data_IF_849890726128
#
_entry.id   IF_849890726128
#
_cell.length_a   1.000
_cell.length_b   1.000
_cell.length_c   1.000
_cell.angle_alpha   90.00
_cell.angle_beta   90.00
_cell.angle_gamma   90.00
#
_symmetry.space_group_name_H-M   'P 1'
#
loop_
_entity.id
_entity.type
_entity.pdbx_description
1 polymer ?
#
# COMPACT_ATOMS: atom_id res chain seq x y z
N UNK A 1 15.55 1.38 36.23
CA UNK A 1 15.32 2.73 35.85
C UNK A 1 14.18 2.93 34.51
N UNK A 2 12.99 4.63 34.93
CA UNK A 2 12.06 4.34 33.93
C UNK A 2 12.92 5.03 32.67
N UNK A 3 12.86 3.90 31.58
CA UNK A 3 13.36 4.45 30.14
C UNK A 3 12.20 5.98 29.88
N UNK A 4 12.66 7.04 29.30
CA UNK A 4 12.45 8.01 28.62
C UNK A 4 11.31 7.70 27.97
N UNK A 5 10.44 8.37 27.58
CA UNK A 5 8.70 8.51 27.12
C UNK A 5 9.37 8.23 25.59
N UNK A 6 8.41 7.92 24.68
CA UNK A 6 8.79 8.32 23.34
C UNK A 6 8.13 9.42 22.95
N UNK A 7 9.50 10.36 22.49
CA UNK A 7 8.35 11.67 21.62
C UNK A 7 8.32 11.45 20.73
N UNK A 8 6.83 11.55 20.35
CA UNK A 8 6.51 11.36 18.80
C UNK A 8 6.38 13.00 18.09
N UNK A 9 6.55 13.58 18.48
CA UNK A 9 7.38 14.85 17.88
C UNK A 9 8.46 15.09 17.53
N UNK A 10 9.53 14.21 17.97
CA UNK A 10 10.87 13.52 17.33
C UNK A 10 10.98 13.22 15.77
N UNK A 11 11.89 14.21 14.93
CA UNK A 11 11.73 13.84 13.18
C UNK A 11 12.35 12.38 13.56
N UNK A 12 12.08 11.55 12.15
CA UNK A 12 12.95 10.47 11.98
C UNK A 12 13.89 10.57 11.62
N UNK A 13 14.74 9.95 11.95
CA UNK A 13 16.19 10.05 11.83
C UNK A 13 16.55 8.57 11.03
N UNK A 14 15.78 7.97 10.82
CA UNK A 14 16.20 6.53 10.06
C UNK A 14 14.94 6.29 9.00
N UNK A 15 14.73 5.53 7.99
CA UNK A 15 13.73 5.44 7.14
C UNK A 15 12.85 4.27 7.99
N UNK A 16 13.26 3.81 8.76
CA UNK A 16 12.62 2.42 9.64
C UNK A 16 13.13 2.72 10.84
N UNK A 17 11.25 3.11 11.30
CA UNK A 17 10.80 2.61 13.27
C UNK A 17 11.18 1.10 13.84
N UNK A 18 11.49 0.69 14.07
CA UNK A 18 11.22 -0.98 15.08
C UNK A 18 11.18 -0.82 16.20
N UNK A 19 9.64 -1.05 16.42
CA UNK A 19 8.97 -0.94 18.16
C UNK A 19 10.08 -1.94 19.36
N UNK A 20 10.99 -3.07 18.69
CA UNK A 20 11.54 -3.50 18.89
C UNK A 20 12.58 -2.95 20.29
N UNK A 21 13.11 -2.17 19.73
CA UNK A 21 14.24 -1.27 20.10
C UNK A 21 13.27 -0.32 21.24
N UNK A 22 12.43 -0.20 21.15
CA UNK A 22 11.06 0.97 21.69
C UNK A 22 10.49 0.37 22.42
N UNK A 23 10.35 -0.71 22.51
CA UNK A 23 8.82 -1.77 23.40
C UNK A 23 8.62 -0.92 24.11
N UNK A 24 9.58 -0.65 25.23
CA UNK A 24 9.17 -0.51 27.34
C UNK A 24 9.21 1.57 26.91
N UNK A 25 8.79 1.89 25.74
CA UNK A 25 8.80 3.29 25.50
C UNK A 25 7.67 4.01 25.29
N UNK A 26 7.13 2.72 24.49
CA UNK A 26 5.90 3.23 23.18
C UNK A 26 4.95 1.99 24.05
N UNK A 27 5.00 1.23 23.69
CA UNK A 27 3.72 -0.31 24.03
C UNK A 27 2.79 -0.17 24.70
N UNK A 28 3.57 -0.20 26.20
CA UNK A 28 2.73 -0.07 27.10
C UNK A 28 1.71 1.20 27.50
N UNK A 29 2.45 2.36 26.94
CA UNK A 29 1.64 3.84 26.70
C UNK A 29 0.45 3.91 26.07
N UNK A 30 0.89 3.65 24.42
CA UNK A 30 -0.26 2.92 23.55
C UNK A 30 -1.33 2.24 24.54
N UNK A 31 -0.65 1.11 24.55
CA UNK A 31 -1.93 0.04 26.10
C UNK A 31 -2.60 0.27 26.55
N UNK A 32 -2.29 1.78 27.75
CA UNK A 32 -3.04 2.34 28.55
C UNK A 32 -3.73 3.61 28.18
N UNK A 33 -3.44 4.26 27.48
CA UNK A 33 -4.49 5.16 26.37
C UNK A 33 -5.80 4.27 25.75
N UNK A 34 -5.35 3.32 24.69
CA UNK A 34 -6.43 2.50 24.78
C UNK A 34 -7.49 2.08 25.44
N UNK A 35 -6.49 1.49 26.55
CA UNK A 35 -7.33 1.08 27.52
C UNK A 35 -7.92 1.88 28.58
N UNK A 36 -7.51 3.22 28.89
CA UNK A 36 -8.68 4.01 29.50
C UNK A 36 -9.33 4.92 28.80
N UNK A 37 -9.36 5.06 27.57
CA UNK A 37 -9.80 5.93 26.85
C UNK A 37 -10.93 5.32 25.89
N UNK A 38 -11.12 4.47 26.29
CA UNK A 38 -11.82 2.82 25.34
C UNK A 38 -13.09 3.76 24.83
N UNK A 39 -13.85 4.17 25.08
CA UNK A 39 -15.05 4.89 24.82
C UNK A 39 -14.50 6.26 23.95
N UNK A 40 -13.56 6.65 24.17
CA UNK A 40 -13.84 8.49 23.59
C UNK A 40 -12.48 8.17 21.93
N UNK A 41 -11.40 7.11 22.33
CA UNK A 41 -10.43 6.90 21.53
C UNK A 41 -10.66 6.42 19.75
N UNK A 42 -10.06 7.16 19.04
CA UNK A 42 -9.93 7.00 17.96
C UNK A 42 -9.84 5.53 17.52
N UNK A 43 -10.32 4.63 16.88
CA UNK A 43 -10.37 3.34 16.55
C UNK A 43 -10.29 2.68 14.89
N UNK A 44 -9.46 2.37 14.42
CA UNK A 44 -9.86 1.19 13.08
C UNK A 44 -11.04 0.14 13.32
N UNK A 45 -11.90 0.11 12.12
CA UNK A 45 -13.08 -0.46 12.30
C UNK A 45 -12.41 -2.23 12.36
N UNK A 46 -11.36 -2.07 11.39
CA UNK A 46 -11.39 -3.37 10.94
C UNK A 46 -9.26 -3.41 11.39
N UNK A 47 -8.31 -4.53 11.23
CA UNK A 47 -7.37 -4.88 11.00
C UNK A 47 -7.12 -5.39 9.38
N UNK A 48 -7.16 -4.39 8.92
CA UNK A 48 -6.52 -5.08 7.32
C UNK A 48 -5.45 -5.37 6.76
N UNK A 49 -5.01 -6.64 6.16
CA UNK A 49 -3.67 -6.52 5.52
C UNK A 49 -4.10 -7.51 3.58
N UNK A 50 -2.42 -7.16 3.55
CA UNK A 50 -2.31 -7.78 1.93
C UNK A 50 -0.59 -7.91 1.89
N UNK A 51 -0.57 -8.52 0.97
CA UNK A 51 0.93 -9.52 0.84
C UNK A 51 0.81 -8.18 -0.54
N UNK A 52 2.28 -7.56 -1.03
CA UNK A 52 2.39 -6.72 -2.23
C UNK A 52 3.69 -7.34 -2.71
N UNK A 53 3.24 -8.12 -4.11
CA UNK A 53 5.07 -8.20 -4.57
C UNK A 53 5.27 -7.63 -5.67
N UNK A 54 6.01 -6.82 -5.64
CA UNK A 54 6.40 -5.71 -6.49
C UNK A 54 7.70 -6.77 -7.43
N UNK A 55 7.46 -6.08 -8.85
CA UNK A 55 8.03 -6.37 -10.40
C UNK A 55 7.60 -7.61 -11.12
N UNK A 56 6.81 -8.55 -10.81
CA UNK A 56 6.36 -9.21 -11.44
C UNK A 56 5.40 -9.28 -12.74
N UNK A 57 6.25 -9.98 -13.84
CA UNK A 57 5.36 -9.66 -15.33
C UNK A 57 4.25 -10.87 -14.91
N UNK A 58 2.86 -10.85 -15.88
CA UNK A 58 1.87 -11.80 -15.32
C UNK A 58 2.01 -12.62 -16.67
N UNK A 59 3.19 -13.63 -16.16
CA UNK A 59 3.47 -14.84 -16.81
C UNK A 59 3.72 -16.15 -16.23
N UNK A 60 3.18 -16.85 -16.48
CA UNK A 60 3.04 -18.48 -15.49
C UNK A 60 4.21 -18.53 -14.22
N UNK A 61 5.44 -17.76 -14.37
CA UNK A 61 6.67 -17.73 -13.84
C UNK A 61 7.52 -16.48 -13.46
N UNK A 62 7.20 -15.77 -12.58
CA UNK A 62 8.18 -14.84 -12.74
C UNK A 62 9.33 -15.01 -11.12
N UNK A 63 10.79 -15.24 -11.95
CA UNK A 63 11.87 -15.93 -10.51
C UNK A 63 11.64 -16.81 -10.17
N UNK A 64 11.10 -16.67 -8.41
CA UNK A 64 10.81 -18.29 -7.96
C UNK A 64 8.87 -18.05 -7.23
N UNK A 65 8.29 -17.31 -7.60
CA UNK A 65 7.09 -17.23 -7.81
C UNK A 65 6.26 -17.38 -9.09
N UNK A 66 5.87 -19.07 -9.01
CA UNK A 66 4.78 -19.12 -9.34
C UNK A 66 3.51 -18.75 -9.45
N UNK A 67 2.75 -18.48 -10.50
CA UNK A 67 1.15 -17.89 -9.91
C UNK A 67 -0.18 -18.86 -9.51
N UNK A 68 0.44 -20.19 -9.86
CA UNK A 68 -0.69 -21.64 -9.38
C UNK A 68 -0.68 -21.77 -8.32
N UNK A 69 1.58 -22.17 -7.53
CA UNK A 69 1.45 -22.34 -6.44
C UNK A 69 1.10 -21.57 -5.83
N UNK A 70 1.23 -19.85 -5.59
CA UNK A 70 1.06 -18.71 -4.67
C UNK A 70 -0.42 -19.08 -5.01
N UNK A 71 -1.43 -18.97 -5.99
CA UNK A 71 -2.80 -19.16 -5.11
C UNK A 71 -2.92 -20.47 -4.38
N UNK A 72 -2.55 -21.55 -4.37
CA UNK A 72 -2.62 -22.60 -3.65
C UNK A 72 -2.30 -22.27 -2.39
N UNK A 73 -1.32 -21.69 -2.05
CA UNK A 73 -0.99 -21.14 -0.80
C UNK A 73 -1.80 -20.06 -0.15
N UNK A 74 -2.21 -19.08 -0.76
CA UNK A 74 -3.20 -18.41 -0.63
C UNK A 74 -4.18 -19.31 -0.03
N UNK A 75 -5.20 -19.83 -0.70
CA UNK A 75 -6.06 -20.76 -0.06
C UNK A 75 -6.02 -21.29 0.90
N UNK A 76 -4.33 -21.70 1.20
CA UNK A 76 -4.44 -22.84 2.39
C UNK A 76 -3.68 -22.02 3.54
N UNK A 77 -3.31 -21.22 3.33
CA UNK A 77 -2.98 -19.98 4.46
C UNK A 77 -3.93 -18.75 4.88
N UNK A 78 -4.92 -18.86 3.69
CA UNK A 78 -5.97 -17.95 4.11
C UNK A 78 -5.36 -16.28 3.74
N UNK A 79 -4.94 -16.27 2.55
CA UNK A 79 -4.61 -14.40 2.36
C UNK A 79 -4.80 -14.10 0.91
N UNK A 80 -4.43 -12.97 0.73
CA UNK A 80 -4.46 -12.15 -0.43
C UNK A 80 -3.18 -11.48 -0.87
N UNK A 81 -2.89 -11.66 -2.55
CA UNK A 81 -1.45 -10.70 -2.98
C UNK A 81 -1.76 -9.93 -3.75
N UNK A 82 -1.26 -8.94 -3.77
CA UNK A 82 -1.19 -7.77 -4.67
C UNK A 82 -0.39 -7.57 -5.51
N UNK A 83 -0.19 -7.74 -6.94
CA UNK A 83 1.04 -7.33 -7.92
C UNK A 83 1.22 -5.82 -7.72
N UNK A 84 2.29 -5.37 -7.52
CA UNK A 84 2.82 -3.95 -8.27
C UNK A 84 3.06 -4.12 -9.18
N UNK A 85 2.40 -4.36 -10.23
CA UNK A 85 2.56 -4.45 -11.79
C UNK A 85 3.28 -3.13 -12.28
N UNK A 86 4.41 -3.02 -13.20
CA UNK A 86 5.01 -2.16 -13.91
C UNK A 86 4.25 -1.38 -15.11
N UNK A 87 3.22 -0.52 -15.51
CA UNK A 87 2.46 -0.48 -16.32
C UNK A 87 3.16 -0.35 -18.01
N UNK A 88 4.62 -0.10 -17.70
CA UNK A 88 5.41 -0.65 -19.08
C UNK A 88 4.54 -1.94 -19.45
N UNK A 89 4.55 -2.80 -18.93
CA UNK A 89 4.30 -4.53 -19.43
C UNK A 89 3.08 -4.44 -19.47
N UNK A 90 1.66 -3.69 -19.91
CA UNK A 90 0.43 -3.94 -19.86
C UNK A 90 0.27 -4.89 -21.25
N UNK A 91 0.87 -4.51 -21.96
CA UNK A 91 0.92 -5.89 -23.01
C UNK A 91 1.35 -7.30 -22.70
N UNK A 92 1.78 -7.53 -21.71
CA UNK A 92 3.23 -8.95 -21.86
C UNK A 92 2.30 -9.94 -20.81
N UNK A 93 0.84 -9.80 -20.41
CA UNK A 93 0.48 -10.85 -19.60
C UNK A 93 0.15 -11.68 -20.40
N UNK A 94 0.12 -13.27 -20.03
CA UNK A 94 0.07 -14.26 -20.78
C UNK A 94 -1.27 -14.49 -20.18
N UNK A 95 -2.14 -15.27 -21.29
CA UNK A 95 -3.51 -15.16 -20.85
C UNK A 95 -3.98 -16.80 -20.14
N UNK A 96 -3.15 -17.44 -19.80
CA UNK A 96 -3.74 -18.10 -18.97
C UNK A 96 -3.41 -17.59 -17.70
N UNK A 97 -2.34 -16.58 -17.30
CA UNK A 97 -2.49 -15.89 -16.04
C UNK A 97 -3.50 -14.81 -15.81
N UNK A 98 -3.84 -14.11 -16.95
CA UNK A 98 -5.01 -13.54 -17.14
C UNK A 98 -6.62 -14.20 -16.34
N UNK A 99 -6.45 -15.36 -17.26
CA UNK A 99 -7.78 -16.16 -16.51
C UNK A 99 -7.82 -16.33 -14.94
N UNK A 100 -6.55 -16.69 -14.67
CA UNK A 100 -6.20 -16.86 -13.07
C UNK A 100 -6.33 -16.11 -12.45
N UNK A 101 -6.37 -15.14 -12.59
CA UNK A 101 -6.47 -13.32 -11.51
C UNK A 101 -8.41 -13.56 -12.17
N UNK A 102 -8.77 -13.19 -13.06
CA UNK A 102 -10.38 -13.04 -13.12
C UNK A 102 -11.13 -14.25 -12.82
N UNK A 103 -10.53 -15.05 -12.62
CA UNK A 103 -11.28 -16.38 -11.75
C UNK A 103 -11.35 -16.32 -10.34
N UNK A 104 -10.51 -15.52 -9.47
CA UNK A 104 -10.04 -15.72 -8.91
C UNK A 104 -9.55 -13.58 -7.88
N UNK A 105 -10.42 -12.90 -8.20
CA UNK A 105 -10.57 -11.73 -7.58
C UNK A 105 -10.39 -10.93 -6.52
N UNK A 106 -10.51 -12.48 -4.94
CA UNK A 106 -10.67 -11.65 -4.07
C UNK A 106 -9.12 -12.47 -3.36
N UNK A 107 -8.30 -13.22 -4.49
CA UNK A 107 -7.10 -13.21 -3.83
C UNK A 107 -5.82 -12.62 -4.70
N UNK A 108 -6.35 -12.05 -5.65
CA UNK A 108 -5.19 -11.76 -6.98
C UNK A 108 -5.86 -10.09 -6.82
N UNK A 109 -4.75 -8.82 -6.48
CA UNK A 109 -5.15 -8.26 -7.47
C UNK A 109 -3.90 -7.12 -8.11
N UNK A 110 -4.06 -6.33 -8.55
CA UNK A 110 -2.91 -5.34 -9.57
C UNK A 110 -3.09 -4.23 -8.34
N UNK A 111 -1.82 -3.34 -8.54
CA UNK A 111 -1.64 -2.06 -8.06
C UNK A 111 -0.54 -1.33 -9.31
N UNK A 112 -0.43 0.05 -9.31
CA UNK A 112 0.59 0.61 -10.59
C UNK A 112 1.88 0.97 -9.88
N UNK A 113 2.80 0.17 -10.09
CA UNK A 113 4.03 0.28 -9.60
C UNK A 113 5.19 1.31 -10.80
N UNK A 114 5.20 2.47 -10.51
CA UNK A 114 5.73 3.28 -11.30
C UNK A 114 4.92 3.21 -12.63
N UNK A 115 5.83 3.66 -13.65
CA UNK A 115 5.32 3.49 -15.07
C UNK A 115 6.37 2.67 -15.97
N UNK A 116 7.74 3.27 -16.11
CA UNK A 116 8.22 2.29 -16.81
C UNK A 116 9.36 1.62 -15.73
N UNK A 117 9.53 1.88 -14.64
CA UNK A 117 10.23 0.99 -13.50
C UNK A 117 11.63 1.67 -13.36
N UNK A 118 12.00 2.97 -14.62
CA UNK A 118 13.61 3.44 -14.64
C UNK A 118 13.98 4.02 -13.31
N UNK A 119 15.26 4.60 -13.16
CA UNK A 119 16.02 4.85 -11.54
C UNK A 119 15.39 6.36 -11.37
N UNK A 120 14.89 6.22 -10.12
CA UNK A 120 13.96 7.41 -9.56
C UNK A 120 13.20 8.06 -9.92
N UNK A 121 12.30 7.36 -11.00
CA UNK A 121 11.16 8.29 -12.16
C UNK A 121 10.37 8.84 -11.49
N UNK A 122 10.08 9.06 -10.33
CA UNK A 122 9.64 9.75 -9.16
C UNK A 122 9.83 10.37 -8.57
N UNK A 123 11.18 10.19 -8.80
CA UNK A 123 12.48 11.40 -7.67
C UNK A 123 12.85 12.60 -7.77
N UNK A 124 12.15 13.40 -9.00
CA UNK A 124 12.20 14.64 -9.11
C UNK A 124 11.51 15.70 -8.55
N UNK A 125 11.94 16.66 -9.10
CA UNK A 125 10.90 17.83 -8.54
C UNK A 125 10.12 18.70 -9.90
N UNK A 126 10.42 18.09 -11.13
CA UNK A 126 9.83 18.45 -12.64
C UNK A 126 8.27 17.64 -12.61
N UNK A 127 7.09 19.07 -11.95
CA UNK A 127 5.86 18.75 -11.55
C UNK A 127 4.84 17.95 -13.00
N UNK A 128 5.27 18.47 -14.42
CA UNK A 128 4.58 18.28 -15.56
C UNK A 128 5.09 16.99 -16.15
N UNK A 129 6.60 16.69 -15.86
CA UNK A 129 6.83 15.35 -15.81
C UNK A 129 6.76 14.09 -15.63
N UNK A 130 6.72 14.59 -13.55
CA UNK A 130 5.94 13.47 -12.90
C UNK A 130 4.42 13.06 -13.39
N UNK A 131 3.82 14.46 -13.10
CA UNK A 131 2.18 13.98 -13.93
C UNK A 131 1.96 13.36 -15.08
N UNK A 132 2.78 13.88 -16.13
CA UNK A 132 2.67 12.68 -17.30
C UNK A 132 3.07 11.60 -16.85
N UNK A 133 3.96 11.37 -16.21
CA UNK A 133 4.31 9.73 -16.08
C UNK A 133 3.01 9.23 -15.28
N UNK A 134 2.67 10.10 -14.20
CA UNK A 134 1.52 9.29 -13.48
C UNK A 134 0.34 9.37 -14.80
N UNK A 135 -0.14 9.83 -15.10
CA UNK A 135 -0.99 9.84 -16.69
C UNK A 135 -0.88 8.55 -17.34
N UNK A 136 0.49 8.46 -17.41
CA UNK A 136 -0.02 7.41 -18.96
C UNK A 136 0.52 6.11 -18.21
N UNK A 137 1.31 5.94 -16.72
CA UNK A 137 0.95 5.00 -15.75
C UNK A 137 -0.63 4.37 -15.80
N UNK A 138 -1.44 5.28 -15.72
CA UNK A 138 -2.94 5.23 -15.44
C UNK A 138 -3.30 4.73 -17.19
N UNK A 139 -3.04 5.43 -17.86
CA UNK A 139 -3.56 5.19 -19.14
C UNK A 139 -3.07 3.45 -19.81
N UNK A 140 -1.70 3.21 -19.71
CA UNK A 140 -1.75 1.71 -19.74
C UNK A 140 -2.35 0.97 -18.70
N UNK A 141 -2.48 1.35 -17.39
CA UNK A 141 -3.18 0.24 -16.75
C UNK A 141 -4.40 0.08 -17.00
N UNK A 142 -5.46 1.24 -17.82
CA UNK A 142 -6.59 1.42 -18.21
C UNK A 142 -6.95 0.69 -19.59
N UNK A 143 -5.57 0.66 -20.35
CA UNK A 143 -5.87 -0.48 -21.37
C UNK A 143 -5.34 -1.61 -21.28
N UNK A 144 -4.56 -2.18 -20.48
CA UNK A 144 -4.40 -3.29 -19.45
C UNK A 144 -5.49 -3.91 -19.10
N UNK A 145 -6.54 -3.23 -18.65
CA UNK A 145 -7.73 -3.72 -18.03
C UNK A 145 -8.57 -4.08 -18.84
N UNK A 146 -8.82 -2.94 -19.90
CA UNK A 146 -9.74 -3.15 -21.47
C UNK A 146 -9.39 -4.60 -22.14
N UNK A 147 -7.94 -5.07 -22.22
CA UNK A 147 -7.69 -5.98 -22.93
C UNK A 147 -7.60 -7.17 -22.20
N UNK A 148 -7.55 -7.04 -20.97
CA UNK A 148 -7.14 -8.88 -20.21
C UNK A 148 -8.99 -8.67 -18.86
N UNK A 149 -9.84 -7.57 -19.21
CA UNK A 149 -10.59 -7.90 -17.96
C UNK A 149 -10.31 -7.81 -16.74
N UNK A 150 -8.71 -7.96 -16.43
CA UNK A 150 -8.44 -7.61 -14.62
C UNK A 150 -8.33 -6.08 -14.37
N UNK A 151 -9.17 -5.79 -12.98
CA UNK A 151 -9.25 -4.65 -12.57
C UNK A 151 -8.07 -4.50 -11.97
N UNK A 152 -7.23 -3.11 -12.26
CA UNK A 152 -6.01 -2.38 -11.17
C UNK A 152 -6.41 -1.59 -10.00
N UNK A 153 -6.10 -1.94 -8.84
CA UNK A 153 -6.18 -0.64 -7.64
C UNK A 153 -5.76 0.82 -8.12
N UNK A 154 -6.24 1.71 -7.75
CA UNK A 154 -5.59 2.95 -8.36
C UNK A 154 -4.82 3.23 -7.08
N UNK A 155 -3.88 2.36 -7.25
CA UNK A 155 -2.64 3.05 -5.75
C UNK A 155 -1.15 2.86 -6.28
N UNK A 156 -0.82 4.13 -5.96
CA UNK A 156 0.47 4.10 -6.53
C UNK A 156 1.68 3.37 -5.64
N UNK A 157 2.78 2.44 -5.98
CA UNK A 157 3.95 2.15 -5.29
C UNK A 157 5.19 2.32 -6.11
N UNK A 158 5.79 2.97 -5.11
CA UNK A 158 6.69 3.45 -5.88
C UNK A 158 7.88 2.64 -6.04
N UNK A 159 8.12 2.58 -7.28
CA UNK A 159 9.70 1.57 -7.43
C UNK A 159 10.82 2.08 -6.59
N UNK A 160 11.88 0.85 -5.93
CA UNK A 160 12.80 1.07 -5.23
C UNK A 160 12.63 1.82 -3.82
N UNK A 161 11.19 2.31 -3.59
CA UNK A 161 11.54 3.15 -2.32
C UNK A 161 10.92 4.60 -2.72
N UNK A 162 11.32 5.09 -3.63
CA UNK A 162 11.53 6.75 -3.77
C UNK A 162 10.71 7.44 -4.92
N UNK A 163 10.26 8.53 -4.39
CA UNK A 163 9.25 9.61 -4.62
C UNK A 163 9.76 10.83 -3.77
N UNK A 164 9.25 12.15 -4.93
CA UNK A 164 9.62 13.50 -4.48
C UNK A 164 8.17 14.04 -3.42
N UNK A 165 8.37 14.78 -2.90
CA UNK A 165 7.14 15.61 -2.36
C UNK A 165 6.31 16.74 -3.65
N UNK A 166 6.96 16.54 -4.96
CA UNK A 166 6.57 17.41 -6.10
C UNK A 166 5.75 15.76 -6.58
N UNK A 167 5.81 14.86 -6.48
CA UNK A 167 5.28 13.55 -6.71
C UNK A 167 3.88 13.27 -5.92
N UNK A 168 4.04 13.25 -4.70
CA UNK A 168 2.86 13.22 -4.13
C UNK A 168 1.66 14.09 -4.52
N UNK A 169 2.35 15.53 -4.70
CA UNK A 169 1.54 16.56 -5.07
C UNK A 169 0.72 16.25 -6.49
N UNK A 170 1.46 15.77 -7.25
CA UNK A 170 0.99 15.89 -8.65
C UNK A 170 -0.08 14.25 -8.72
N UNK A 171 0.52 13.10 -7.88
CA UNK A 171 -0.51 12.27 -7.60
C UNK A 171 -2.00 12.82 -7.08
N UNK A 172 -2.01 13.42 -6.12
CA UNK A 172 -3.30 14.12 -5.65
C UNK A 172 -4.28 14.39 -6.55
N UNK A 173 -3.51 15.03 -8.39
CA UNK A 173 -4.25 15.64 -9.36
C UNK A 173 -4.54 14.51 -10.47
N UNK A 174 -4.41 13.01 -9.94
CA UNK A 174 -4.96 12.23 -10.91
C UNK A 174 -6.07 11.32 -10.47
N UNK A 175 -6.30 10.17 -10.75
CA UNK A 175 -7.56 9.28 -10.35
C UNK A 175 -6.34 8.75 -9.53
N UNK A 176 -5.34 8.45 -9.09
CA UNK A 176 -4.91 7.86 -7.55
C UNK A 176 -5.32 8.03 -6.74
N UNK A 177 -6.33 7.28 -5.76
CA UNK A 177 -6.19 7.37 -4.26
C UNK A 177 -5.35 7.18 -2.66
N UNK A 178 -4.15 6.84 -3.04
CA UNK A 178 -3.08 6.50 -2.19
C UNK A 178 -1.90 6.52 -2.85
N UNK A 179 -0.35 6.60 -2.03
CA UNK A 179 0.66 5.89 -2.36
C UNK A 179 0.49 4.93 -1.04
N UNK A 180 1.45 4.12 -1.78
CA UNK A 180 2.24 2.85 -0.48
C UNK A 180 3.52 2.64 -0.74
N UNK A 181 3.72 2.87 0.27
CA UNK A 181 5.38 2.73 0.26
C UNK A 181 6.50 2.33 1.99
N UNK A 182 7.71 2.12 0.92
CA UNK A 182 8.28 1.42 2.57
C UNK A 182 9.07 2.95 2.86
N UNK A 183 9.69 3.43 2.53
CA UNK A 183 10.33 4.57 2.75
C UNK A 183 9.70 6.19 3.08
N UNK A 184 9.66 6.51 3.82
CA UNK A 184 8.55 7.51 3.93
C UNK A 184 9.30 8.68 4.12
N UNK A 185 10.48 8.99 3.52
CA UNK A 185 11.21 10.44 3.94
C UNK A 185 11.46 10.35 2.09
N UNK A 186 10.91 11.55 1.72
CA UNK A 186 10.92 12.03 0.51
C UNK A 186 12.81 12.17 -0.49
N UNK A 187 12.70 12.10 -1.52
CA UNK A 187 13.99 12.36 -2.20
C UNK A 187 13.62 13.74 -2.70
N UNK A 188 15.11 14.37 -2.82
CA UNK A 188 15.36 15.88 -3.00
C UNK A 188 16.23 16.24 -2.03
N UNK A 189 16.80 17.60 -2.50
CA UNK A 189 17.98 18.43 -1.52
C UNK A 189 17.13 18.68 -0.46
N UNK A 190 15.91 19.49 -0.71
CA UNK A 190 15.39 20.07 1.08
C UNK A 190 13.94 19.04 1.11
N UNK A 191 14.18 17.72 2.36
CA UNK A 191 13.28 17.28 2.66
C UNK A 191 12.39 17.34 3.51
N UNK A 192 11.43 17.61 3.56
CA UNK A 192 10.50 17.37 4.71
C UNK A 192 11.01 16.64 5.66
N UNK A 193 10.92 17.07 7.29
CA UNK A 193 11.06 16.38 8.20
C UNK A 193 9.86 15.41 8.84
N UNK A 194 9.55 13.81 8.78
CA UNK A 194 8.82 13.39 9.10
C UNK A 194 8.95 13.39 10.82
N UNK A 195 7.49 13.53 11.28
CA UNK A 195 7.99 13.08 13.32
C UNK A 195 7.24 11.76 13.27
N UNK A 196 7.62 10.97 14.03
CA UNK A 196 7.09 9.97 14.53
C UNK A 196 5.94 9.47 14.84
N UNK A 197 5.12 10.88 15.20
CA UNK A 197 3.44 10.65 15.42
C UNK A 197 2.62 10.48 13.77
N UNK A 198 3.27 11.24 12.53
CA UNK A 198 3.05 11.10 11.41
C UNK A 198 3.36 9.62 11.14
N UNK A 199 4.50 8.86 11.42
CA UNK A 199 4.39 7.62 11.16
C UNK A 199 3.56 6.23 11.71
N UNK A 200 3.61 6.70 12.81
CA UNK A 200 2.08 6.39 13.80
C UNK A 200 1.13 6.43 13.61
N UNK A 201 0.52 7.28 12.49
CA UNK A 201 -0.65 7.27 11.99
C UNK A 201 -0.82 6.31 10.97
N UNK A 202 -2.70 6.26 10.61
CA UNK A 202 -2.66 5.41 9.23
C UNK A 202 -1.90 5.49 8.30
N UNK A 203 -1.91 6.45 7.71
CA UNK A 203 -1.11 7.74 7.03
C UNK A 203 -0.60 8.52 7.15
N UNK A 204 0.49 8.93 6.20
CA UNK A 204 1.28 10.17 6.30
C UNK A 204 0.43 11.14 5.65
N UNK A 205 0.20 11.84 5.68
CA UNK A 205 -0.93 12.74 5.04
C UNK A 205 -0.29 14.66 5.14
N UNK A 206 0.98 14.69 5.42
CA UNK A 206 1.89 16.11 5.54
C UNK A 206 2.65 16.26 4.02
N UNK A 207 2.47 14.99 3.18
CA UNK A 207 2.75 15.14 1.82
C UNK A 207 1.36 15.70 0.73
N UNK A 208 0.28 16.39 1.06
CA UNK A 208 -0.60 16.80 0.71
C UNK A 208 -1.33 15.28 -0.15
N UNK A 209 -0.74 14.50 -0.28
CA UNK A 209 -1.58 13.01 -0.49
C UNK A 209 -1.42 11.52 0.49
N UNK A 210 -1.95 10.75 0.29
CA UNK A 210 -1.75 9.96 1.45
C UNK A 210 -0.91 9.39 1.54
N UNK A 211 0.29 8.77 2.04
CA UNK A 211 1.02 7.89 2.25
C UNK A 211 0.87 6.78 3.27
N UNK A 212 0.96 5.52 2.81
CA UNK A 212 0.30 3.94 3.82
C UNK A 212 1.69 3.34 3.77
N UNK A 213 2.39 3.08 4.76
CA UNK A 213 3.41 2.24 5.28
C UNK A 213 3.18 0.66 4.74
N UNK A 214 4.24 0.29 4.10
CA UNK A 214 4.57 -1.44 4.36
C UNK A 214 5.42 -1.82 4.48
N UNK A 215 5.85 -3.23 5.16
CA UNK A 215 6.89 -3.68 5.82
C UNK A 215 7.14 -5.28 5.55
N UNK A 216 8.78 -5.46 5.38
CA UNK A 216 8.86 -6.82 4.97
C UNK A 216 8.68 -7.50 5.87
N UNK A 217 8.76 -8.59 5.62
CA UNK A 217 8.53 -9.98 6.92
C UNK A 217 9.64 -9.84 7.95
N UNK A 218 11.16 -9.48 7.51
CA UNK A 218 12.24 -9.99 8.48
C UNK A 218 12.13 -8.33 9.49
N UNK A 219 11.44 -7.82 9.44
CA UNK A 219 11.39 -6.19 10.38
C UNK A 219 10.62 -6.85 11.42
N UNK A 220 10.00 -7.96 11.45
CA UNK A 220 9.44 -8.51 12.54
C UNK A 220 7.56 -8.72 12.74
N UNK A 221 7.01 -9.69 13.59
CA UNK A 221 5.60 -9.39 13.93
C UNK A 221 5.43 -8.85 14.64
N UNK A 222 6.34 -8.10 15.83
CA UNK A 222 6.21 -7.25 16.74
C UNK A 222 5.75 -6.04 16.12
N UNK A 223 6.13 -5.34 14.99
CA UNK A 223 6.02 -4.23 14.26
C UNK A 223 4.80 -4.11 13.54
N UNK A 224 4.23 -5.22 12.76
CA UNK A 224 3.04 -5.48 12.62
C UNK A 224 2.13 -5.76 13.25
N UNK A 225 1.90 -6.38 14.66
CA UNK A 225 1.22 -6.10 15.76
C UNK A 225 1.04 -4.91 16.59
N UNK A 226 1.93 -3.92 16.56
CA UNK A 226 1.95 -2.38 16.86
C UNK A 226 1.29 -1.69 15.68
N UNK A 227 1.56 -2.11 14.63
CA UNK A 227 1.23 -1.27 13.55
C UNK A 227 -0.67 -1.30 13.64
N UNK A 228 -0.75 -2.88 13.89
CA UNK A 228 -2.45 -3.22 14.46
C UNK A 228 -3.35 -2.40 15.41
N UNK A 229 -2.05 -2.30 16.31
CA UNK A 229 -2.74 -1.56 17.74
C UNK A 229 -3.33 0.02 17.14
N UNK A 230 -2.29 0.28 16.43
CA UNK A 230 -2.25 2.17 15.99
C UNK A 230 -3.16 1.84 15.09
N UNK A 231 -4.09 0.84 14.53
CA UNK A 231 -5.04 0.90 13.73
C UNK A 231 -4.58 1.15 11.98
N UNK A 232 -3.25 0.84 11.80
CA UNK A 232 -2.72 0.79 10.71
C UNK A 232 -2.83 -0.97 9.38
N UNK A 233 -3.42 -0.61 8.52
CA UNK A 233 -3.29 -1.61 8.33
C UNK A 233 -1.73 -2.67 7.91
N UNK A 234 -1.95 -4.53 7.67
CA UNK A 234 -0.65 -4.67 8.05
C UNK A 234 -0.20 -5.00 5.90
N UNK A 235 0.69 -4.12 5.57
CA UNK A 235 0.71 -4.01 4.04
C UNK A 235 2.21 -4.48 4.31
N UNK A 236 2.44 -5.85 3.71
CA UNK A 236 3.57 -6.70 3.42
C UNK A 236 4.42 -6.82 2.08
N UNK A 237 5.81 -6.41 1.96
CA UNK A 237 6.28 -6.39 0.95
C UNK A 237 7.15 -7.28 0.63
N UNK A 238 7.24 -8.07 -0.39
CA UNK A 238 8.56 -8.88 -0.54
C UNK A 238 8.61 -8.66 -2.30
N UNK A 239 9.72 -9.41 -2.65
CA UNK A 239 10.74 -9.49 -4.19
C UNK A 239 10.08 -10.87 -4.00
N UNK A 240 10.62 -11.70 -5.94
CA UNK A 240 10.44 -12.79 -5.83
C UNK A 240 11.30 -14.06 -5.25
N UNK A 241 12.69 -13.19 -5.24
CA UNK A 241 13.45 -13.87 -4.15
C UNK A 241 13.22 -14.44 -2.77
N UNK A 242 12.89 -13.67 -2.22
CA UNK A 242 11.94 -14.07 -0.71
C UNK A 242 11.27 -15.38 -1.01
N UNK A 243 10.44 -15.89 -2.14
CA UNK A 243 10.41 -17.32 -2.36
C UNK A 243 11.40 -17.83 -2.63
N UNK A 244 12.42 -18.05 -2.35
CA UNK A 244 14.19 -19.02 -3.01
C UNK A 244 13.71 -20.10 -2.30
N UNK A 245 12.82 -19.91 -1.16
CA UNK A 245 12.79 -21.82 -0.14
C UNK A 245 11.45 -22.39 -0.54
N UNK A 246 10.55 -21.83 -1.59
CA UNK A 246 9.35 -22.34 -1.84
C UNK A 246 8.17 -21.60 -1.52
N UNK A 247 8.50 -20.20 -0.55
CA UNK A 247 7.97 -19.47 0.24
C UNK A 247 7.67 -20.19 1.13
N UNK A 248 8.79 -21.12 1.87
CA UNK A 248 8.60 -21.45 3.08
C UNK A 248 7.89 -20.51 4.59
N UNK A 249 9.27 -19.27 4.40
CA UNK A 249 9.24 -18.67 5.62
C UNK A 249 8.06 -17.62 5.08
N UNK A 250 7.97 -17.56 3.99
CA UNK A 250 6.48 -16.79 4.11
C UNK A 250 5.60 -17.27 4.89
N UNK A 251 5.08 -18.23 4.39
CA UNK A 251 4.35 -19.02 5.15
C UNK A 251 4.23 -18.81 6.63
N UNK A 252 4.93 -19.46 7.36
CA UNK A 252 5.34 -19.04 8.16
C UNK A 252 5.04 -17.66 8.91
N UNK A 253 5.32 -16.90 8.64
CA UNK A 253 5.25 -15.55 8.72
C UNK A 253 3.98 -15.19 8.60
N UNK A 254 3.23 -15.14 7.44
CA UNK A 254 1.29 -15.53 7.31
C UNK A 254 1.04 -16.32 8.03
N UNK A 255 1.38 -17.31 8.70
CA UNK A 255 0.59 -17.95 9.85
C UNK A 255 0.71 -17.03 11.24
N UNK A 256 1.90 -17.00 11.45
CA UNK A 256 2.54 -16.20 12.74
C UNK A 256 1.13 -14.85 12.63
N UNK A 257 1.43 -14.14 11.68
CA UNK A 257 -0.14 -12.71 11.60
C UNK A 257 -1.10 -13.03 11.60
N UNK A 258 -1.67 -14.03 11.07
CA UNK A 258 -2.92 -14.90 10.91
C UNK A 258 -3.28 -15.23 12.71
N UNK A 259 -2.61 -15.69 13.52
CA UNK A 259 -2.83 -15.78 14.88
C UNK A 259 -2.67 -15.02 15.82
N UNK A 260 -2.10 -13.94 15.13
CA UNK A 260 -2.61 -12.70 16.53
C UNK A 260 -4.05 -12.72 17.12
N UNK A 261 -4.06 -11.69 17.91
CA UNK A 261 -5.16 -11.94 18.49
C UNK A 261 -6.51 -11.61 17.90
N UNK A 262 -6.13 -10.28 17.16
CA UNK A 262 -7.21 -10.08 15.95
C UNK A 262 -6.68 -10.15 14.80
N UNK A 263 -6.88 -11.53 14.39
CA UNK A 263 -6.55 -11.37 13.08
C UNK A 263 -7.05 -10.76 11.73
N UNK A 264 -6.16 -10.29 10.91
CA UNK A 264 -6.59 -9.73 10.15
C UNK A 264 -7.36 -9.89 8.67
N UNK A 265 -8.05 -9.11 8.33
CA UNK A 265 -8.85 -9.30 6.89
C UNK A 265 -7.95 -9.29 5.85
N UNK A 266 -7.48 -10.12 5.02
CA UNK A 266 -7.20 -10.34 3.95
C UNK A 266 -7.65 -9.67 2.40
N UNK A 267 -7.63 -8.46 2.34
CA UNK A 267 -7.85 -7.34 1.01
C UNK A 267 -7.17 -7.58 -0.45
N UNK A 268 -7.65 -7.23 -1.13
CA UNK A 268 -6.66 -5.98 -2.69
C UNK A 268 -6.46 -4.39 -1.91
N UNK A 269 -4.74 -4.47 -1.84
CA UNK A 269 -4.34 -3.25 -2.21
C UNK A 269 -5.73 -2.19 -1.66
N UNK A 270 -5.88 -1.95 -2.92
CA UNK A 270 -7.37 -0.84 -2.81
C UNK A 270 -8.31 -0.91 -2.15
N UNK A 271 -8.82 -2.36 -1.54
CA UNK A 271 -10.11 -2.27 -0.22
C UNK A 271 -9.18 -2.00 0.78
N UNK A 272 -7.46 -2.22 0.98
CA UNK A 272 -7.16 -2.13 2.03
C UNK A 272 -6.88 -0.58 2.59
N UNK A 273 -6.42 0.21 1.50
CA UNK A 273 -6.52 1.59 1.61
C UNK A 273 -8.42 2.31 1.85
N UNK A 274 -9.27 1.84 0.98
CA UNK A 274 -10.40 2.25 1.02
C UNK A 274 -10.58 1.98 2.86
N UNK A 275 -10.23 1.33 3.33
CA UNK A 275 -10.77 0.78 4.54
C UNK A 275 -9.89 1.04 5.92
N UNK A 276 -8.86 2.15 5.17
CA UNK A 276 -7.42 3.07 6.47
C UNK A 276 -8.27 4.22 6.97
N UNK A 277 -8.90 4.19 7.82
CA UNK A 277 -9.67 5.29 8.29
C UNK A 277 -10.08 4.65 9.94
N UNK A 278 -9.95 5.82 11.04
CA UNK A 278 -10.67 5.63 12.08
C UNK A 278 -11.86 6.25 11.95
N UNK A 279 -12.47 5.97 13.05
CA UNK A 279 -14.04 5.98 13.72
C UNK A 279 -13.63 6.05 15.12
N UNK A 280 -14.85 7.10 15.49
CA UNK A 280 -15.44 7.29 16.86
C UNK A 280 -17.31 7.10 16.80
N UNK A 281 -17.23 6.33 17.91
CA UNK A 281 -19.25 6.51 18.27
C UNK A 281 -19.28 8.05 19.09
N UNK A 282 -20.67 8.29 17.91
CA UNK A 282 -20.99 9.35 19.14
C UNK A 282 -21.96 9.73 19.86
N UNK A 283 -22.76 8.39 18.82
CA UNK A 283 -24.39 7.82 19.58
C UNK A 283 -24.04 6.36 18.95
N UNK A 284 -25.48 5.78 19.50
CA UNK A 284 -26.15 4.80 18.45
C UNK A 284 -26.60 5.10 17.07
N UNK A 285 -26.53 6.23 16.76
CA UNK A 285 -26.76 6.61 15.30
C UNK A 285 -26.32 7.43 14.60
N UNK A 286 -25.08 7.90 15.28
CA UNK A 286 -23.83 9.17 15.09
C UNK A 286 -22.53 7.85 14.77
N UNK A 287 -21.96 8.49 13.75
CA UNK A 287 -20.42 7.94 14.00
C UNK A 287 -19.35 8.68 12.90
N UNK A 288 -18.44 9.73 13.93
CA UNK A 288 -17.58 10.30 13.45
C UNK A 288 -16.62 9.46 12.32
N UNK A 289 -15.87 10.02 11.35
CA UNK A 289 -15.16 8.92 10.31
C UNK A 289 -13.51 10.36 10.18
N UNK A 290 -12.35 10.13 10.49
CA UNK A 290 -11.35 10.51 9.78
C UNK A 290 -10.86 9.25 9.04
N UNK A 291 -11.35 9.89 7.58
CA UNK A 291 -10.96 9.80 6.15
C UNK A 291 -9.62 9.94 5.67
N UNK A 292 -8.36 8.94 4.94
CA UNK A 292 -7.06 9.44 4.70
C UNK A 292 -7.01 9.57 3.40
N UNK A 293 -7.13 8.19 2.56
CA UNK A 293 -7.46 8.19 1.61
C UNK A 293 -8.40 8.81 0.39
N UNK A 294 -8.18 9.09 -0.78
CA UNK A 294 -8.84 9.66 -2.14
C UNK A 294 -10.51 9.53 -2.01
N UNK A 295 -10.59 7.76 -1.66
CA UNK A 295 -11.71 6.88 -1.40
C UNK A 295 -11.90 6.75 0.11
N UNK A 296 -13.41 6.10 0.68
CA UNK A 296 -13.38 5.61 1.61
C UNK A 296 -14.50 4.21 2.05
N UNK A 297 -14.46 3.54 2.16
CA UNK A 297 -15.36 2.51 1.96
C UNK A 297 -15.89 2.22 3.31
N UNK A 298 -17.53 2.61 3.32
CA UNK A 298 -17.93 2.68 4.48
C UNK A 298 -18.66 1.31 4.75
N UNK A 299 -19.38 0.51 5.62
CA UNK A 299 -19.98 -0.18 6.17
C UNK A 299 -20.90 -0.11 7.50
N UNK A 300 -22.34 0.10 7.51
CA UNK A 300 -23.39 0.10 8.25
C UNK A 300 -23.54 -1.16 8.63
N UNK A 301 -23.13 -1.87 9.64
CA UNK A 301 -22.75 -3.42 9.85
C UNK A 301 -24.22 -3.30 10.99
N UNK A 302 -24.43 -2.24 11.48
CA UNK A 302 -25.52 -2.31 12.59
C UNK A 302 -27.41 -2.69 11.97
N UNK A 303 -27.97 -2.92 12.76
CA UNK A 303 -29.39 -3.07 12.57
C UNK A 303 -30.52 -1.73 12.29
N UNK A 304 -29.65 -1.13 12.39
CA UNK A 304 -30.68 0.49 12.27
C UNK A 304 -29.58 1.37 11.49
N UNK A 305 -30.48 2.20 10.86
CA UNK A 305 -29.74 3.27 10.10
C UNK A 305 -28.90 4.08 10.85
N UNK A 306 -28.04 4.36 10.50
CA UNK A 306 -26.72 5.41 10.59
C UNK A 306 -26.06 6.63 10.18
N UNK A 307 -25.63 7.88 10.46
CA UNK A 307 -25.82 9.18 9.90
C UNK A 307 -23.81 8.64 10.18
N UNK A 308 -22.70 9.17 9.04
CA UNK A 308 -21.69 9.41 9.14
C UNK A 308 -21.45 10.82 9.11
N UNK A 309 -20.51 11.28 10.05
CA UNK A 309 -19.85 12.86 9.99
C UNK A 309 -18.68 12.25 9.77
N UNK A 310 -17.94 12.61 7.94
CA UNK A 310 -16.45 11.93 7.30
C UNK A 310 -16.11 13.75 7.45
N UNK A 311 -14.87 13.33 8.16
CA UNK A 311 -13.80 14.83 8.19
C UNK A 311 -12.50 13.97 7.31
N UNK A 312 -12.00 14.91 6.99
CA UNK A 312 -10.27 14.17 5.97
C UNK A 312 -9.76 15.71 5.97
N UNK A 313 -8.57 15.35 6.71
CA UNK A 313 -7.02 16.85 6.46
C UNK A 313 -6.90 16.80 4.76
N UNK A 314 -6.78 18.39 4.81
CA UNK A 314 -6.54 19.10 3.02
C UNK A 314 -6.73 20.17 3.64
N UNK A 315 -5.56 20.52 2.73
CA UNK A 315 -4.24 21.50 2.47
C UNK A 315 -4.81 22.67 1.61
N UNK A 316 -5.14 22.28 0.26
CA UNK A 316 -5.89 22.90 -1.30
C UNK A 316 -7.41 22.31 -1.14
N UNK A 317 -8.22 22.68 -0.21
CA UNK A 317 -9.15 22.76 -0.94
C UNK A 317 -9.82 23.43 -2.01
N UNK A 318 -9.53 24.15 -2.67
CA UNK A 318 -9.81 24.83 -3.66
C UNK A 318 -9.30 24.35 -4.56
N UNK A 319 -8.43 22.93 -4.57
CA UNK A 319 -8.38 21.94 -5.57
C UNK A 319 -9.15 20.75 -6.01
N UNK A 320 -10.64 20.13 -5.01
CA UNK A 320 -11.61 19.31 -4.95
C UNK A 320 -12.22 20.18 -6.20
N UNK A 321 -12.48 19.45 -6.82
CA UNK A 321 -13.28 18.87 -8.27
C UNK A 321 -14.75 19.33 -7.15
N UNK A 322 -14.58 17.91 -6.63
CA UNK A 322 -16.36 16.91 -6.33
C UNK A 322 -16.01 16.33 -5.21
N UNK A 323 -16.75 16.22 -4.27
CA UNK A 323 -17.35 15.20 -3.00
C UNK A 323 -18.32 14.33 -3.27
N UNK A 324 -18.43 13.09 -3.20
CA UNK A 324 -19.75 12.08 -4.22
C UNK A 324 -19.38 11.11 -3.57
N UNK A 325 -21.00 10.39 -3.14
CA UNK A 325 -20.93 8.83 -2.61
C UNK A 325 -20.79 7.94 -3.87
N UNK A 326 -20.86 8.46 -4.56
CA UNK A 326 -21.00 7.32 -6.41
C UNK A 326 -22.23 7.73 -7.10
N UNK A 327 -22.94 7.94 -5.87
CA UNK A 327 -24.54 8.09 -6.69
C UNK A 327 -25.26 9.49 -7.03
N UNK A 328 -24.31 10.81 -5.95
CA UNK A 328 -24.29 11.95 -6.19
C UNK A 328 -23.43 13.33 -5.69
N UNK A 329 -23.13 14.57 -6.14
CA UNK A 329 -22.37 15.13 -5.18
C UNK A 329 -22.40 15.51 -3.95
N UNK A 330 -22.00 15.42 -2.87
CA UNK A 330 -22.34 15.62 -1.63
C UNK A 330 -21.59 17.41 -1.26
N UNK A 331 -22.66 17.74 -0.38
CA UNK A 331 -22.26 19.11 0.24
C UNK A 331 -21.12 19.01 1.36
N UNK A 332 -20.12 20.22 1.11
CA UNK A 332 -19.13 19.86 2.07
C UNK A 332 -18.10 21.62 2.46
N UNK A 333 -17.72 21.59 3.53
CA UNK A 333 -17.37 22.40 3.85
C UNK A 333 -15.80 22.11 4.41
N UNK A 334 -15.23 23.21 4.38
CA UNK A 334 -13.58 23.28 4.74
C UNK A 334 -13.42 24.39 6.17
N UNK A 335 -13.35 23.84 7.13
CA UNK A 335 -12.48 24.30 8.10
C UNK A 335 -11.58 24.25 8.80
N UNK A 336 -10.38 24.90 9.56
CA UNK A 336 -9.10 24.40 10.49
C UNK A 336 -8.01 23.12 9.71
N UNK A 337 -8.00 22.97 8.02
CA UNK A 337 -7.34 22.21 7.83
C UNK A 337 -8.18 20.79 7.35
N UNK A 338 -9.33 20.97 7.34
CA UNK A 338 -10.53 19.86 7.28
C UNK A 338 -11.07 20.25 6.27
N UNK A 339 -11.26 19.12 4.98
CA UNK A 339 -12.87 18.84 4.47
C UNK A 339 -13.57 18.16 5.88
N UNK A 340 -14.97 18.55 5.29
CA UNK A 340 -15.98 17.49 6.28
C UNK A 340 -17.33 17.43 5.46
N UNK A 341 -18.18 16.67 5.55
CA UNK A 341 -18.97 16.08 4.65
C UNK A 341 -19.83 14.90 5.51
N UNK A 342 -21.21 14.86 5.35
CA UNK A 342 -21.91 13.71 5.99
C UNK A 342 -22.41 12.72 5.24
N UNK A 343 -22.61 11.58 5.24
CA UNK A 343 -23.35 10.74 4.80
C UNK A 343 -24.21 9.75 5.58
N UNK A 344 -25.40 9.29 5.16
CA UNK A 344 -26.20 8.30 5.70
C UNK A 344 -26.18 6.84 5.25
N UNK A 345 -25.99 6.02 6.21
CA UNK A 345 -26.47 4.73 5.36
C UNK A 345 -27.60 3.73 6.14
N UNK A 346 -28.62 2.93 5.50
CA UNK A 346 -29.45 2.13 5.85
C UNK A 346 -29.02 0.91 6.42
N UNK A 347 -29.55 0.45 7.36
CA UNK A 347 -28.75 -1.09 8.36
C UNK A 347 -28.39 -2.12 7.00
N UNK A 348 -27.46 -2.26 7.56
CA UNK A 348 -26.64 -3.33 6.24
C UNK A 348 -25.79 -2.56 5.04
N UNK A 349 -26.05 -1.10 4.78
CA UNK A 349 -25.69 -0.44 3.80
C UNK A 349 -24.42 -0.44 3.18
N UNK A 350 -23.60 -0.45 2.85
CA UNK A 350 -22.40 -0.22 2.91
C UNK A 350 -21.98 0.73 0.78
N UNK A 351 -21.51 1.83 1.37
CA UNK A 351 -20.97 2.68 0.04
C UNK A 351 -19.53 3.25 0.41
N UNK A 352 -19.33 3.73 -1.24
CA UNK A 352 -18.06 4.05 -1.33
C UNK A 352 -18.17 5.86 -1.31
N UNK A 353 -17.41 6.34 -0.67
CA UNK A 353 -17.17 7.90 -0.61
C UNK A 353 -16.03 8.36 -1.68
N UNK A 354 -16.20 9.20 -2.47
CA UNK A 354 -14.97 9.49 -3.29
C UNK A 354 -14.87 11.35 -3.04
N UNK A 355 -13.25 11.78 -2.87
CA UNK A 355 -13.45 13.14 -3.21
C UNK A 355 -12.31 13.13 -4.65
N UNK A 356 -12.90 14.21 -5.78
CA UNK A 356 -11.96 14.09 -6.81
C UNK A 356 -11.57 15.23 -6.30
N UNK A 357 -10.30 15.52 -7.38
CA UNK A 357 -9.81 17.07 -7.72
C UNK A 357 -9.36 17.14 -9.55
N UNK A 358 -9.27 18.20 -9.15
CA UNK A 358 -8.70 19.29 -10.41
C UNK A 358 -7.99 18.46 -11.52
N UNK A 359 -7.82 17.53 -12.47
CA UNK A 359 -6.78 17.06 -13.36
C UNK A 359 -5.98 18.76 -13.28
N UNK A 360 -4.31 18.16 -13.14
CA UNK A 360 -3.36 18.90 -13.56
C UNK A 360 -3.61 19.48 -15.55
N UNK A 361 -3.37 20.73 -15.97
CA UNK A 361 -3.13 20.79 -17.23
C UNK A 361 -1.91 20.41 -17.89
N UNK A 362 -1.92 19.26 -19.13
CA UNK A 362 -1.26 18.86 -19.54
C UNK A 362 -0.56 19.99 -20.49
N UNK A 363 0.73 20.05 -20.56
CA UNK A 363 1.28 20.78 -21.14
C UNK A 363 1.78 20.12 -22.66
N UNK A 364 1.26 20.62 -23.82
CA UNK A 364 1.86 19.86 -25.09
C UNK A 364 2.81 19.56 -25.58
N UNK A 365 3.78 19.28 -24.63
CA UNK A 365 5.05 18.59 -25.12
C UNK A 365 5.42 17.68 -24.32
N UNK A 366 4.85 16.89 -24.01
CA UNK A 366 4.89 15.48 -22.91
C UNK A 366 5.23 14.38 -23.55
N UNK A 367 6.32 13.96 -23.98
CA UNK A 367 6.64 12.30 -24.77
C UNK A 367 8.06 11.71 -24.18
N UNK A 368 8.49 10.42 -23.98
CA UNK A 368 9.60 10.55 -23.83
C UNK A 368 10.17 10.24 -25.54
N UNK A 369 11.46 10.64 -25.71
CA UNK A 369 12.46 10.91 -26.67
C UNK A 369 12.48 9.23 -27.00
N UNK A 370 12.66 8.73 -28.15
CA UNK A 370 12.83 7.49 -28.56
C UNK A 370 14.21 6.51 -27.97
N UNK A 371 14.57 7.40 -27.67
CA UNK A 371 15.94 6.79 -26.96
C UNK A 371 15.80 6.20 -25.54
N UNK A 372 15.01 7.12 -24.68
CA UNK A 372 14.38 6.82 -23.79
C UNK A 372 13.81 5.67 -23.40
N UNK A 373 12.68 5.50 -24.77
CA UNK A 373 12.09 4.37 -24.80
C UNK A 373 12.69 2.93 -25.11
N UNK A 374 13.91 3.09 -25.65
CA UNK A 374 14.71 1.93 -25.84
C UNK A 374 15.80 1.19 -24.65
N UNK A 375 16.35 2.66 -23.73
CA UNK A 375 16.70 1.96 -22.38
C UNK A 375 16.09 1.78 -21.50
N UNK A 376 14.79 2.03 -21.73
CA UNK A 376 13.70 1.83 -20.58
C UNK A 376 13.60 0.36 -20.92
N UNK A 377 12.83 -0.12 -22.27
CA UNK A 377 13.26 -1.37 -23.23
C UNK A 377 14.04 -2.55 -22.51
N UNK A 378 15.18 -2.15 -22.73
CA UNK A 378 16.58 -2.97 -22.50
C UNK A 378 16.72 -3.36 -21.36
N UNK A 379 16.72 -1.86 -20.10
CA UNK A 379 16.56 -2.21 -19.12
C UNK A 379 15.33 -3.47 -18.16
N UNK A 380 14.22 -3.34 -18.95
CA UNK A 380 13.00 -4.31 -18.73
C UNK A 380 13.50 -5.24 -18.72
N UNK A 381 13.88 -5.91 -19.44
CA UNK A 381 13.93 -7.11 -20.78
C UNK A 381 15.73 -7.92 -19.32
N UNK A 382 16.51 -6.96 -19.27
CA UNK A 382 17.88 -7.07 -18.76
C UNK A 382 17.10 -7.57 -16.82
N UNK A 383 16.58 -6.84 -16.44
CA UNK A 383 15.58 -7.28 -15.25
C UNK A 383 15.12 -8.46 -15.16
N UNK A 384 14.34 -8.89 -16.00
CA UNK A 384 14.01 -9.84 -16.23
C UNK A 384 14.62 -11.04 -16.58
N UNK A 385 15.76 -10.90 -16.98
CA UNK A 385 16.59 -12.06 -17.21
C UNK A 385 16.89 -12.29 -16.23
N UNK A 386 17.97 -11.38 -15.44
CA UNK A 386 18.50 -11.66 -13.97
C UNK A 386 17.73 -11.96 -13.12
N UNK A 387 16.40 -11.99 -12.72
CA UNK A 387 15.36 -12.06 -12.27
C UNK A 387 15.04 -13.81 -12.70
N UNK A 388 15.09 -13.51 -13.73
CA UNK A 388 14.31 -15.23 -14.19
C UNK A 388 15.68 -16.25 -13.72
N UNK A 389 16.81 -16.29 -14.75
CA UNK A 389 17.95 -17.08 -14.48
C UNK A 389 19.23 -16.68 -13.96
N UNK A 390 19.51 -15.06 -13.44
CA UNK A 390 20.70 -14.80 -12.90
C UNK A 390 20.73 -15.04 -11.08
N UNK A 391 19.28 -14.28 -10.74
CA UNK A 391 18.88 -14.64 -9.09
C UNK A 391 18.66 -15.81 -8.79
N UNK A 392 17.97 -16.57 -9.71
CA UNK A 392 17.26 -17.88 -8.97
C UNK A 392 18.74 -19.06 -9.37
N UNK A 393 19.52 -18.99 -10.57
CA UNK A 393 20.95 -19.89 -10.66
C UNK A 393 21.38 -19.45 -9.57
N UNK A 394 21.47 -18.52 -9.04
CA UNK A 394 22.48 -18.11 -7.99
C UNK A 394 22.40 -18.83 -6.68
N UNK A 395 20.81 -18.51 -6.23
CA UNK A 395 20.57 -18.59 -5.20
C UNK A 395 19.92 -20.49 -4.98
N UNK A 396 20.05 -20.97 -6.17
CA UNK A 396 19.77 -22.18 -6.26
C UNK A 396 21.23 -23.37 -6.02
N UNK A 397 22.15 -22.24 -6.25
CA UNK A 397 23.72 -23.03 -6.31
C UNK A 397 23.78 -22.73 -4.39
N UNK A 398 23.32 -21.55 -3.72
CA UNK A 398 23.85 -21.42 -2.62
C UNK A 398 23.24 -22.09 -1.72
N UNK A 399 21.47 -22.60 -2.13
CA UNK A 399 21.19 -23.17 -1.29
C UNK A 399 21.52 -24.78 -1.02
N UNK A 400 22.04 -25.21 -2.68
CA UNK A 400 22.45 -26.55 -2.45
C UNK A 400 23.94 -26.74 -1.39
N UNK A 401 24.80 -25.55 -1.79
CA UNK A 401 26.03 -26.04 -0.97
C UNK A 401 26.10 -25.35 1.09
N UNK A 402 24.87 -24.76 0.75
CA UNK A 402 24.66 -24.53 2.42
C UNK A 402 23.97 -25.43 3.06
N UNK A 403 22.95 -26.92 1.70
CA UNK A 403 22.43 -28.03 2.58
C UNK A 403 23.70 -29.62 1.97
N UNK A 404 24.74 -28.85 1.72
CA UNK A 404 25.65 -30.01 1.64
C UNK A 404 26.39 -29.52 2.83
N UNK A 405 26.46 -28.56 3.46
CA UNK A 405 27.44 -28.20 4.45
C UNK A 405 26.57 -28.74 5.95
N UNK A 406 25.90 -28.28 6.15
CA UNK A 406 24.39 -28.84 6.85
C UNK A 406 24.25 -30.57 7.02
N UNK A 407 24.78 -31.07 5.83
CA UNK A 407 24.59 -32.77 6.19
C UNK A 407 25.81 -33.15 6.73
N UNK A 408 26.96 -32.55 5.74
CA UNK A 408 28.57 -32.75 6.61
C UNK A 408 28.19 -32.53 8.18
N UNK A 409 27.75 -31.47 8.75
CA UNK A 409 28.08 -31.63 10.19
C UNK A 409 27.51 -32.21 10.80
N UNK A 410 25.90 -32.88 10.22
CA UNK A 410 25.23 -34.19 11.28
C UNK A 410 25.32 -35.54 10.67
N UNK A 411 26.52 -35.64 9.83
CA UNK A 411 27.48 -36.63 9.60
C UNK A 411 28.50 -36.55 10.67
N UNK A 412 29.19 -35.54 11.47
CA UNK A 412 29.73 -35.48 12.05
C UNK A 412 29.28 -35.08 13.61
N UNK A 413 28.32 -35.37 13.98
CA UNK A 413 28.38 -36.03 15.02
C UNK A 413 27.60 -36.95 15.67
#
# INVERSE_FOLDING_TARGET
TSKEIIDIDAELTSQNFDIREHFLRAVPLVLYIKWAFAETCWSAPQTNACLVIDDPVLKHRHGFVDFQELLSLMKQHRFSTNIAFIPWNWRRSAPEIVQLFRQNPEKYSLSVHGCDHTRAEFGTSDRQRLYWKACQALERMNAHQSVTGIRHDRVMVFPQGIFSEAAMNVLKRTDLIAAVNNDVISAGPSRRAVSLGELWDIAIMGYGFPLLTRRYPWEGIENFAFDALLGKPAIIIIHHDYCSDGCARLMQFIDRLNSLKYPPTWRSLGEVVRRSYRKRERSASQVEIEMYAAELRLDNRSGQPRSFSIRRREDEPAVIREISDGSKPLEWNFANGYISFEVGLSAGESKVVQVRYHFLGRDGRDGDALGYKFRAMLRRYLCEIRDNYVTTAKLRVANRLGHRDQQSEALTR
#
